data_IF_128867921973
#
_entry.id   IF_128867921973
#
_cell.length_a   1.000
_cell.length_b   1.000
_cell.length_c   1.000
_cell.angle_alpha   90.00
_cell.angle_beta   90.00
_cell.angle_gamma   90.00
#
_symmetry.space_group_name_H-M   'P 1'
#
loop_
_entity.id
_entity.type
_entity.pdbx_description
1 polymer ?
#
# COMPACT_ATOMS: atom_id res chain seq x y z
N UNK A 1 -17.03 32.48 -0.33
CA UNK A 1 -17.87 30.95 -0.37
C UNK A 1 -16.75 30.26 -0.07
N UNK A 2 -16.46 28.91 1.22
CA UNK A 2 -16.07 28.39 2.07
C UNK A 2 -15.80 26.86 0.83
N UNK A 3 -14.41 26.75 0.91
CA UNK A 3 -14.34 25.53 -0.12
C UNK A 3 -14.78 24.43 0.81
N UNK A 4 -15.61 23.45 0.62
CA UNK A 4 -16.23 22.46 1.08
C UNK A 4 -15.07 21.56 0.78
N UNK A 5 -14.29 21.17 1.97
CA UNK A 5 -13.23 19.95 2.74
C UNK A 5 -14.27 19.01 3.06
N UNK A 6 -15.07 18.32 2.20
CA UNK A 6 -15.81 17.54 2.96
C UNK A 6 -15.97 16.29 2.06
N UNK A 7 -15.22 14.81 3.12
CA UNK A 7 -15.47 13.61 2.78
C UNK A 7 -15.18 13.28 1.80
N UNK A 8 -13.63 12.88 1.42
CA UNK A 8 -13.12 11.65 1.46
C UNK A 8 -13.54 10.75 1.82
N UNK A 9 -14.47 9.74 1.25
CA UNK A 9 -15.38 8.51 1.53
C UNK A 9 -14.08 7.93 1.79
N UNK A 10 -13.81 7.18 3.68
CA UNK A 10 -12.52 6.11 3.56
C UNK A 10 -12.59 5.15 2.89
N UNK A 11 -13.51 4.63 2.09
CA UNK A 11 -13.65 3.64 1.11
C UNK A 11 -13.12 3.86 -0.48
N UNK A 12 -12.85 5.07 -0.90
CA UNK A 12 -12.87 5.35 -2.37
C UNK A 12 -11.27 6.21 -2.58
N UNK A 13 -10.52 5.23 -2.55
CA UNK A 13 -9.07 5.58 -3.28
C UNK A 13 -8.90 6.34 -4.32
N UNK A 14 -7.72 7.16 -4.94
CA UNK A 14 -8.05 7.14 -6.16
C UNK A 14 -6.75 6.40 -6.68
N UNK A 15 -7.00 6.57 -8.07
CA UNK A 15 -6.04 5.92 -9.16
C UNK A 15 -5.01 6.94 -9.65
N UNK A 16 -3.64 6.23 -9.97
CA UNK A 16 -2.07 6.85 -9.37
C UNK A 16 -1.73 7.67 -10.65
N UNK A 17 -1.84 8.80 -11.09
CA UNK A 17 -1.42 9.15 -12.74
C UNK A 17 -0.43 8.95 -13.34
N UNK A 18 0.72 8.39 -12.40
CA UNK A 18 1.37 7.38 -12.93
C UNK A 18 1.60 6.17 -13.16
N UNK A 19 0.12 5.31 -12.76
CA UNK A 19 0.00 4.10 -13.13
C UNK A 19 -0.34 3.82 -14.54
N UNK A 20 0.51 2.56 -15.05
CA UNK A 20 0.48 2.39 -16.89
C UNK A 20 -1.20 1.51 -16.58
N UNK A 21 -2.06 2.19 -17.30
CA UNK A 21 -3.22 1.42 -17.84
C UNK A 21 -2.67 0.20 -17.87
N UNK A 22 -2.46 -0.68 -18.57
CA UNK A 22 -2.03 -1.88 -18.66
C UNK A 22 -2.05 -2.75 -17.80
N UNK A 23 -1.28 -2.73 -16.41
CA UNK A 23 -1.41 -3.06 -15.63
C UNK A 23 -2.96 -2.91 -14.22
N UNK A 24 -3.43 -3.81 -13.68
CA UNK A 24 -4.77 -3.48 -12.63
C UNK A 24 -3.99 -2.41 -11.88
N UNK A 25 -5.29 -1.43 -11.59
CA UNK A 25 -5.18 -0.06 -11.45
C UNK A 25 -5.47 -0.50 -9.34
N UNK A 26 -4.51 -0.30 -8.55
CA UNK A 26 -4.79 -0.13 -7.40
C UNK A 26 -5.08 0.85 -6.95
N UNK A 27 -6.38 1.33 -6.12
CA UNK A 27 -6.57 2.48 -5.73
C UNK A 27 -5.62 2.91 -4.59
N UNK A 28 -5.28 4.55 -4.42
CA UNK A 28 -4.20 4.79 -3.51
C UNK A 28 -4.55 5.88 -3.01
N UNK A 29 -4.00 6.18 -1.42
CA UNK A 29 -4.64 7.50 -0.82
C UNK A 29 -4.19 8.47 -1.56
N UNK A 30 -4.80 9.97 -1.56
CA UNK A 30 -4.00 10.88 -1.81
C UNK A 30 -2.63 11.32 -1.57
N UNK A 31 -1.93 11.88 -2.26
CA UNK A 31 -0.54 12.35 -1.95
C UNK A 31 -0.51 13.46 -0.87
N UNK A 32 0.36 13.91 -0.13
CA UNK A 32 0.23 14.81 1.31
C UNK A 32 -0.15 13.98 2.50
N UNK A 33 -0.77 12.81 2.61
CA UNK A 33 -1.44 12.33 3.53
C UNK A 33 -0.15 10.76 3.97
N UNK A 34 -0.76 9.75 5.14
CA UNK A 34 -0.29 8.87 5.44
C UNK A 34 0.53 8.05 4.23
N UNK A 35 1.55 7.72 4.68
CA UNK A 35 2.93 7.13 3.91
C UNK A 35 2.66 5.83 3.58
N UNK A 36 1.68 5.22 4.17
CA UNK A 36 1.31 4.15 3.51
C UNK A 36 -0.05 3.55 2.51
N UNK A 37 0.67 4.89 1.35
CA UNK A 37 -0.52 5.02 0.07
C UNK A 37 -1.03 3.91 -0.14
N UNK A 38 0.24 3.03 -0.59
CA UNK A 38 -0.60 1.55 -1.59
C UNK A 38 -0.60 0.62 -0.72
N UNK A 39 -0.11 0.09 0.91
CA UNK A 39 -0.54 -0.76 1.26
C UNK A 39 -1.50 -0.66 2.14
N UNK A 40 -2.09 0.34 2.81
CA UNK A 40 -3.19 0.66 3.19
C UNK A 40 -4.47 -0.49 2.68
N UNK A 41 -4.37 -0.82 1.38
CA UNK A 41 -5.59 -1.39 0.98
C UNK A 41 -5.73 -2.98 1.76
N UNK A 42 -4.52 -3.41 1.98
CA UNK A 42 -3.98 -4.79 2.08
C UNK A 42 -4.27 -4.60 3.65
N UNK A 43 -4.10 -3.73 4.51
CA UNK A 43 -3.49 -3.50 6.00
C UNK A 43 -4.89 -2.81 6.60
N UNK A 44 -5.56 -2.76 5.72
CA UNK A 44 -6.93 -1.90 6.83
C UNK A 44 -8.04 -2.22 6.54
N UNK A 45 -9.28 -2.09 7.41
CA UNK A 45 -10.64 -2.50 7.48
C UNK A 45 -10.82 -4.53 7.22
N UNK A 46 -11.87 -4.96 7.19
CA UNK A 46 -11.81 -6.36 7.75
C UNK A 46 -11.85 -6.75 5.94
N UNK A 47 -11.79 -6.27 4.63
CA UNK A 47 -11.97 -6.98 3.10
C UNK A 47 -11.01 -7.96 3.11
N UNK A 48 -9.27 -7.28 3.25
CA UNK A 48 -8.81 -8.23 3.57
C UNK A 48 -7.87 -8.97 4.77
N UNK A 49 -8.73 -9.77 5.57
CA UNK A 49 -8.51 -10.69 6.62
C UNK A 49 -7.22 -11.84 6.15
N UNK A 50 -7.08 -12.22 4.63
CA UNK A 50 -6.12 -13.19 4.78
C UNK A 50 -4.86 -12.94 4.32
N UNK A 51 -4.80 -11.70 3.61
CA UNK A 51 -3.65 -10.77 3.55
C UNK A 51 -2.84 -9.99 5.16
N UNK A 52 -3.92 -9.48 6.33
CA UNK A 52 -3.38 -9.53 7.34
C UNK A 52 -2.72 -10.99 8.09
N UNK A 53 -3.49 -12.10 8.12
CA UNK A 53 -2.93 -12.63 8.73
C UNK A 53 -1.51 -13.33 8.33
N UNK A 54 -1.36 -13.18 6.55
CA UNK A 54 0.14 -13.51 5.87
C UNK A 54 1.00 -12.82 6.40
N UNK A 55 0.61 -11.26 6.31
CA UNK A 55 1.34 -10.39 6.76
C UNK A 55 2.27 -10.82 8.62
N UNK A 56 1.64 -10.97 9.03
CA UNK A 56 1.31 -11.35 10.60
C UNK A 56 2.86 -12.63 10.71
N UNK A 57 2.02 -13.67 9.95
CA UNK A 57 2.91 -14.84 9.93
C UNK A 57 4.59 -14.43 8.87
N UNK A 58 4.76 -13.34 8.54
CA UNK A 58 5.57 -12.96 7.62
C UNK A 58 6.54 -12.31 9.11
N UNK A 59 5.94 -11.95 9.86
CA UNK A 59 6.98 -11.27 11.04
C UNK A 59 6.49 -9.80 11.26
N UNK A 60 5.34 -9.67 10.44
CA UNK A 60 4.90 -8.11 10.94
C UNK A 60 4.58 -8.25 12.29
N UNK A 61 4.72 -7.16 13.48
CA UNK A 61 4.89 -7.40 15.06
C UNK A 61 3.56 -6.73 15.84
N UNK A 62 3.15 -6.30 15.43
CA UNK A 62 1.53 -5.56 15.75
C UNK A 62 1.22 -4.99 14.83
N UNK A 63 -0.82 -4.58 14.95
CA UNK A 63 -1.56 -4.41 14.10
C UNK A 63 -1.18 -2.27 13.87
N UNK A 64 -0.71 -1.93 14.48
CA UNK A 64 -0.54 -0.53 14.29
C UNK A 64 0.34 -0.63 13.61
N UNK A 65 2.01 -1.23 13.91
CA UNK A 65 2.83 -1.04 12.78
C UNK A 65 2.02 -1.66 11.00
N UNK A 66 1.22 -2.59 10.87
CA UNK A 66 1.19 -3.15 9.89
C UNK A 66 -0.52 -1.74 9.13
N UNK A 67 -0.90 -1.24 9.93
CA UNK A 67 -2.20 0.00 9.48
C UNK A 67 -1.04 1.23 8.98
N UNK A 68 0.25 1.63 9.88
CA UNK A 68 0.47 2.92 9.54
C UNK A 68 1.67 2.66 8.84
N UNK A 69 2.90 1.64 9.03
CA UNK A 69 3.68 1.87 8.26
C UNK A 69 3.97 1.54 6.82
N UNK A 70 4.59 2.28 6.16
CA UNK A 70 4.72 2.20 4.50
C UNK A 70 5.64 0.63 4.29
N UNK A 71 4.64 -0.27 3.68
CA UNK A 71 5.18 -1.49 2.91
C UNK A 71 6.39 -0.95 1.39
N UNK A 72 7.69 -1.80 1.89
CA UNK A 72 8.50 -1.33 0.81
C UNK A 72 8.94 -2.62 0.24
N UNK A 73 8.94 -2.69 -1.16
CA UNK A 73 9.64 -4.42 -1.61
C UNK A 73 10.74 -3.87 -2.07
N UNK A 74 11.37 -4.73 -1.22
CA UNK A 74 13.16 -4.88 -2.18
C UNK A 74 13.53 -5.85 -3.23
N UNK A 75 13.60 -5.13 -4.35
CA UNK A 75 13.85 -6.08 -5.27
C UNK A 75 15.22 -5.83 -5.77
N UNK A 76 15.33 -7.40 -5.46
CA UNK A 76 17.55 -7.46 -5.65
C UNK A 76 17.81 -8.06 -6.95
N UNK A 77 18.30 -8.09 -7.58
CA UNK A 77 19.00 -9.07 -8.90
C UNK A 77 20.10 -9.63 -8.49
N UNK A 78 19.95 -10.79 -7.54
CA UNK A 78 20.88 -11.78 -7.33
C UNK A 78 20.80 -12.72 -8.17
N UNK A 79 22.11 -13.33 -7.90
CA UNK A 79 22.42 -14.89 -9.11
C UNK A 79 24.13 -15.25 -8.96
N UNK A 80 24.14 -16.34 -8.51
CA UNK A 80 25.91 -16.43 -8.70
C UNK A 80 26.32 -17.19 -9.57
N UNK A 81 25.92 -16.97 -10.90
CA UNK A 81 25.80 -17.13 -12.12
C UNK A 81 26.45 -15.82 -13.11
N UNK A 82 26.23 -14.06 -12.20
CA UNK A 82 26.61 -13.22 -13.35
C UNK A 82 27.58 -12.45 -12.30
N UNK A 83 28.83 -12.56 -12.16
CA UNK A 83 29.78 -11.54 -11.34
C UNK A 83 29.69 -9.55 -11.15
N UNK A 84 28.68 -9.31 -12.20
CA UNK A 84 28.55 -8.28 -11.81
C UNK A 84 26.82 -7.66 -11.14
N UNK A 85 26.27 -9.02 -10.27
CA UNK A 85 25.52 -9.02 -9.88
C UNK A 85 26.50 -8.54 -8.13
#
# INVERSE_FOLDING_TARGET
MGSDTSNAHEGVGIIDNKSDPQYIQFRCLPPGGPLNRWSHIITREHDFPASQAMLYGAGVPNEDMMKNAPHVGVATIWWEGNPCK
#
